data_IF_940654443458
#
_entry.id   IF_940654443458
#
_cell.length_a   1.000
_cell.length_b   1.000
_cell.length_c   1.000
_cell.angle_alpha   90.00
_cell.angle_beta   90.00
_cell.angle_gamma   90.00
#
_symmetry.space_group_name_H-M   'P 1'
#
loop_
_entity.id
_entity.type
_entity.pdbx_description
1 polymer ?
#
# COMPACT_ATOMS: atom_id res chain seq x y z
N UNK A 1 8.07 10.24 1.32
CA UNK A 1 7.34 10.30 -0.04
C UNK A 1 5.79 9.28 0.59
N UNK A 2 4.84 9.75 -0.31
CA UNK A 2 3.57 9.15 0.13
C UNK A 2 3.35 8.17 -1.19
N UNK A 3 3.23 6.84 -0.46
CA UNK A 3 2.58 5.15 -0.93
C UNK A 3 1.02 4.73 -1.08
N UNK A 4 0.69 3.93 -1.68
CA UNK A 4 -0.87 3.35 -1.51
C UNK A 4 0.21 1.99 -2.41
N UNK A 5 -0.64 0.76 -1.08
CA UNK A 5 -0.29 -0.34 -1.76
C UNK A 5 -1.34 -1.27 -0.91
N UNK A 6 -2.49 -1.88 -2.33
CA UNK A 6 -2.72 -2.78 -2.27
C UNK A 6 -2.63 -4.65 -1.82
N UNK A 7 -3.39 -5.25 -1.60
CA UNK A 7 -3.06 -6.66 -0.91
C UNK A 7 -4.27 -7.53 -1.43
N UNK A 8 -3.60 -8.55 -1.58
CA UNK A 8 -4.49 -9.88 -2.73
C UNK A 8 -5.48 -10.28 -1.08
N UNK A 9 -5.51 -10.03 -0.02
CA UNK A 9 -6.85 -9.99 0.98
C UNK A 9 -6.91 -9.50 1.95
N UNK A 10 -7.61 -8.63 2.76
CA UNK A 10 -8.27 -7.50 3.39
C UNK A 10 -7.70 -7.75 4.47
N UNK A 11 -7.01 -9.38 5.24
CA UNK A 11 -6.22 -9.35 6.67
C UNK A 11 -5.10 -8.97 6.73
N UNK A 12 -4.24 -8.90 5.20
CA UNK A 12 -2.84 -8.46 4.39
C UNK A 12 -2.79 -7.06 4.86
N UNK A 13 -3.95 -6.27 4.77
CA UNK A 13 -3.87 -4.98 4.62
C UNK A 13 -3.80 -4.55 5.99
N UNK A 14 -4.53 -5.01 7.03
CA UNK A 14 -4.84 -5.25 8.31
C UNK A 14 -3.39 -5.88 9.10
N UNK A 15 -2.83 -6.62 9.03
CA UNK A 15 -1.22 -6.71 9.34
C UNK A 15 -0.20 -5.74 8.81
N UNK A 16 -0.51 -5.10 7.77
CA UNK A 16 0.49 -4.20 7.09
C UNK A 16 0.35 -2.73 7.72
N UNK A 17 -0.96 -2.24 7.63
CA UNK A 17 -1.25 -1.11 8.69
C UNK A 17 -1.02 -1.26 9.96
N UNK A 18 -1.18 -2.56 10.77
CA UNK A 18 -0.30 -3.05 12.11
C UNK A 18 1.13 -2.77 12.17
N UNK A 19 1.98 -3.31 10.82
CA UNK A 19 3.09 -3.49 10.50
C UNK A 19 4.22 -1.80 11.13
N UNK A 20 3.26 -0.81 10.09
CA UNK A 20 3.85 0.20 9.81
C UNK A 20 3.57 0.75 11.24
N UNK A 21 2.44 0.85 11.72
CA UNK A 21 1.84 1.48 13.09
C UNK A 21 3.16 1.01 14.46
N UNK A 22 3.48 -0.49 14.16
CA UNK A 22 4.66 -0.91 15.32
C UNK A 22 5.95 0.21 14.82
N UNK A 23 6.32 -0.03 13.34
CA UNK A 23 7.87 0.73 12.85
C UNK A 23 7.38 2.31 12.99
N UNK A 24 6.38 2.36 13.50
CA UNK A 24 5.99 4.50 13.68
C UNK A 24 5.58 4.93 12.38
N UNK A 25 5.59 4.72 11.31
CA UNK A 25 5.25 4.70 9.60
C UNK A 25 3.62 5.50 10.11
N UNK A 26 3.56 6.37 9.50
CA UNK A 26 1.78 6.84 9.58
C UNK A 26 1.45 6.26 8.46
N UNK A 27 0.04 6.06 8.81
CA UNK A 27 -0.58 5.06 7.61
C UNK A 27 -2.06 5.17 7.58
N UNK A 28 -2.89 4.71 7.14
CA UNK A 28 -4.33 4.78 6.76
C UNK A 28 -4.96 3.53 5.94
N UNK A 29 -5.81 2.94 6.57
CA UNK A 29 -6.44 1.40 5.69
C UNK A 29 -7.85 2.70 4.92
N UNK A 30 -7.91 2.41 3.42
CA UNK A 30 -9.30 2.85 3.19
C UNK A 30 -9.44 1.79 1.94
N UNK A 31 -10.54 1.99 1.25
CA UNK A 31 -10.75 1.35 -0.11
C UNK A 31 -10.12 1.66 -0.99
N UNK A 32 -9.34 0.58 -1.90
CA UNK A 32 -8.70 1.20 -3.37
C UNK A 32 -9.49 2.22 -4.16
N UNK A 33 -8.59 3.23 -4.51
CA UNK A 33 -9.08 3.85 -5.12
C UNK A 33 -9.37 3.44 -6.45
N UNK A 34 -10.58 4.36 -7.31
CA UNK A 34 -11.54 3.48 -8.73
C UNK A 34 -10.64 3.85 -9.40
N UNK A 35 -9.55 4.62 -9.44
CA UNK A 35 -8.39 4.57 -10.51
C UNK A 35 -7.48 3.46 -10.96
N UNK A 36 -7.37 2.87 -9.39
CA UNK A 36 -6.36 2.02 -9.68
C UNK A 36 -7.32 0.37 -9.58
N UNK A 37 -8.65 0.22 -9.04
CA UNK A 37 -9.07 -0.93 -9.47
C UNK A 37 -10.92 -0.71 -9.17
N UNK A 38 -11.25 -1.52 -9.95
CA UNK A 38 -12.77 -1.65 -10.48
C UNK A 38 -13.40 -2.05 -9.27
N UNK A 39 -12.37 -3.12 -8.50
CA UNK A 39 -12.94 -4.21 -7.51
C UNK A 39 -13.01 -3.60 -6.11
N UNK A 40 -14.17 -4.48 -4.85
CA UNK A 40 -14.12 -3.66 -4.05
C UNK A 40 -13.06 -4.14 -3.09
N UNK A 41 -11.64 -3.84 -3.36
CA UNK A 41 -10.38 -4.42 -2.62
C UNK A 41 -9.93 -3.40 -1.78
N UNK A 42 -9.45 -3.32 -0.54
CA UNK A 42 -8.77 -2.44 0.67
C UNK A 42 -7.45 -2.38 -0.13
N UNK A 43 -7.12 -1.23 0.71
CA UNK A 43 -5.50 -0.78 0.23
C UNK A 43 -5.17 0.05 1.74
N UNK A 44 -3.64 0.68 1.82
CA UNK A 44 -3.09 1.17 2.77
C UNK A 44 -2.07 2.36 2.12
N UNK A 45 -2.72 3.25 2.33
CA UNK A 45 -1.89 4.78 2.63
C UNK A 45 -0.85 5.04 2.97
N UNK A 46 0.51 5.60 2.82
CA UNK A 46 1.26 5.46 3.76
C UNK A 46 2.71 6.55 3.28
N UNK A 47 3.00 7.26 4.47
CA UNK A 47 4.34 8.24 3.98
C UNK A 47 5.81 7.78 4.86
N UNK A 48 6.42 7.17 4.07
CA UNK A 48 7.79 6.67 3.97
C UNK A 48 9.30 7.26 3.81
N UNK A 49 9.98 7.24 4.21
CA UNK A 49 11.45 7.84 3.27
C UNK A 49 12.46 6.89 3.74
N UNK A 50 12.52 6.03 3.28
CA UNK A 50 13.37 5.22 3.31
C UNK A 50 13.83 3.73 2.07
N UNK A 51 13.85 2.26 2.26
CA UNK A 51 14.31 1.73 1.47
C UNK A 51 12.65 0.76 1.29
N UNK A 52 11.94 0.89 0.40
CA UNK A 52 10.23 0.47 0.52
C UNK A 52 10.34 -1.03 0.35
N UNK A 53 11.41 -1.70 -0.32
CA UNK A 53 11.52 -3.10 0.16
C UNK A 53 11.81 -3.39 1.36
N UNK A 54 12.20 -3.04 2.36
CA UNK A 54 12.44 -3.31 3.83
C UNK A 54 10.53 -3.51 4.48
N UNK A 55 9.94 -2.91 3.66
CA UNK A 55 8.18 -3.09 4.06
C UNK A 55 7.62 -3.95 3.40
N UNK A 56 8.28 -4.82 2.71
CA UNK A 56 7.77 -6.06 2.25
C UNK A 56 6.82 -7.14 2.95
N UNK A 57 5.50 -7.63 2.54
CA UNK A 57 4.95 -8.59 3.13
C UNK A 57 4.29 -9.72 1.86
N UNK A 58 4.00 -10.47 2.09
CA UNK A 58 3.39 -11.87 1.29
C UNK A 58 2.29 -11.19 0.81
N UNK A 59 1.89 -10.51 1.33
CA UNK A 59 0.04 -9.90 1.19
C UNK A 59 0.12 -9.09 0.16
N UNK A 60 1.45 -8.31 0.42
CA UNK A 60 1.12 -7.38 -0.99
C UNK A 60 0.80 -7.33 -2.57
N UNK A 61 -0.13 -7.26 -3.00
CA UNK A 61 0.01 -7.31 -4.45
C UNK A 61 0.46 -5.79 -4.94
N UNK A 62 0.34 -4.69 -5.02
CA UNK A 62 1.32 -3.90 -5.82
C UNK A 62 1.33 -2.46 -4.76
N UNK A 63 2.70 -1.76 -4.86
CA UNK A 63 3.03 -0.33 -4.23
C UNK A 63 3.10 0.57 -5.51
N UNK A 64 2.56 1.76 -5.28
CA UNK A 64 2.10 2.87 -6.16
C UNK A 64 3.10 4.64 -5.21
N UNK A 65 3.79 4.95 -5.96
CA UNK A 65 4.48 6.22 -5.06
C UNK A 65 2.97 7.35 -5.92
N UNK A 66 2.42 8.15 -4.98
CA UNK A 66 1.54 8.66 -5.13
C UNK A 66 2.72 10.38 -4.98
N UNK A 67 1.95 11.34 -6.85
CA UNK A 67 2.65 12.39 -7.31
C UNK A 67 1.44 12.83 -7.74
N UNK A 68 1.11 14.52 -7.16
CA UNK A 68 0.19 15.50 -7.25
C UNK A 68 -1.11 14.44 -7.86
N UNK A 69 -1.18 13.60 -6.70
CA UNK A 69 -2.54 13.00 -6.98
C UNK A 69 -2.72 11.92 -7.92
N UNK A 70 -1.79 11.56 -8.60
CA UNK A 70 -1.39 10.35 -9.44
C UNK A 70 -0.96 8.92 -8.44
N UNK A 71 -1.32 8.14 -9.01
CA UNK A 71 -0.80 6.52 -8.73
C UNK A 71 -0.11 6.50 -9.79
N UNK A 72 1.46 6.28 -9.30
CA UNK A 72 2.19 5.38 -10.32
C UNK A 72 2.74 4.10 -9.97
N UNK A 73 2.73 3.07 -10.22
CA UNK A 73 3.12 2.24 -10.71
C UNK A 73 4.69 1.94 -9.87
N UNK A 74 5.04 1.67 -8.46
CA UNK A 74 5.74 1.49 -8.22
C UNK A 74 7.05 -0.16 -8.50
N UNK A 75 5.97 -0.79 -7.92
CA UNK A 75 6.43 -2.60 -7.60
C UNK A 75 5.03 -3.02 -7.86
N UNK A 76 5.16 -4.77 -8.72
CA UNK A 76 3.82 -5.15 -8.63
C UNK A 76 4.67 -6.43 -8.46
N UNK A 77 3.89 -7.33 -7.58
CA UNK A 77 4.23 -8.68 -7.12
C UNK A 77 3.58 -10.19 -7.62
N UNK A 78 2.55 -9.71 -8.32
CA UNK A 78 1.46 -10.52 -9.03
C UNK A 78 2.45 -11.40 -10.27
N UNK A 79 3.60 -10.83 -9.96
CA UNK A 79 3.86 -11.86 -11.70
C UNK A 79 5.85 -11.93 -11.47
#
# INVERSE_FOLDING_TARGET
MNYFATFFTHSGAIKFSRFLTKVKIVNESCPVPRKLSSNCGIGVSFSYTGDIDELYIDDIEKIYFIDNDKYCLYKDFDN
#
